data_IF_976354738009
#
_entry.id   IF_976354738009
#
_cell.length_a   1.000
_cell.length_b   1.000
_cell.length_c   1.000
_cell.angle_alpha   90.00
_cell.angle_beta   90.00
_cell.angle_gamma   90.00
#
_symmetry.space_group_name_H-M   'P 1'
#
loop_
_entity.id
_entity.type
_entity.pdbx_description
1 polymer ?
#
# COMPACT_ATOMS: atom_id res chain seq x y z
N UNK A 1 -20.75 20.24 2.03
CA UNK A 1 -20.06 20.86 3.28
C UNK A 1 -18.29 20.93 2.44
N UNK A 2 -17.29 21.84 3.06
CA UNK A 2 -15.95 21.40 2.51
C UNK A 2 -15.74 20.55 3.44
N UNK A 3 -14.98 19.49 2.66
CA UNK A 3 -14.15 18.09 3.52
C UNK A 3 -12.91 18.82 4.34
N UNK A 4 -13.15 18.81 5.61
CA UNK A 4 -11.74 19.18 6.62
C UNK A 4 -10.61 19.05 6.04
N UNK A 5 -9.83 19.72 5.79
CA UNK A 5 -8.34 19.91 5.25
C UNK A 5 -7.89 17.94 5.53
N UNK A 6 -7.35 17.59 4.64
CA UNK A 6 -6.63 16.25 4.86
C UNK A 6 -5.18 16.87 5.21
N UNK A 7 -4.95 16.71 6.58
CA UNK A 7 -3.62 16.81 6.79
C UNK A 7 -2.96 15.45 5.89
N UNK A 8 -1.76 16.12 5.41
CA UNK A 8 -1.29 15.41 4.42
C UNK A 8 -0.46 14.05 5.19
N UNK A 9 0.33 13.33 4.90
CA UNK A 9 1.41 12.33 5.50
C UNK A 9 3.04 12.94 5.29
N UNK A 10 3.61 13.25 6.47
CA UNK A 10 4.63 14.28 6.05
C UNK A 10 5.62 13.48 6.79
N UNK A 11 6.96 13.43 6.46
CA UNK A 11 8.28 13.30 7.44
C UNK A 11 8.50 14.94 7.76
N UNK A 12 9.41 14.51 8.95
CA UNK A 12 10.28 15.91 9.22
C UNK A 12 11.66 15.34 9.68
N UNK A 13 12.94 15.52 9.18
CA UNK A 13 13.99 14.89 9.93
C UNK A 13 14.18 13.47 10.02
N UNK A 14 13.21 12.73 9.36
CA UNK A 14 13.44 11.00 9.32
C UNK A 14 14.44 10.35 8.99
N UNK A 15 15.11 9.59 10.43
CA UNK A 15 16.32 8.79 9.70
C UNK A 15 16.02 7.27 10.83
N UNK A 16 16.16 6.38 9.52
CA UNK A 16 16.52 4.79 10.11
C UNK A 16 16.84 4.30 9.17
N UNK A 17 18.48 3.64 9.86
CA UNK A 17 18.92 2.55 8.85
C UNK A 17 19.53 3.28 7.28
N UNK A 18 19.09 3.12 6.38
CA UNK A 18 19.24 3.43 5.17
C UNK A 18 18.52 4.94 4.68
N UNK A 19 17.66 5.23 5.58
CA UNK A 19 16.72 6.43 5.25
C UNK A 19 17.95 7.71 6.46
N UNK A 20 18.19 8.92 5.83
CA UNK A 20 18.68 9.55 6.48
C UNK A 20 18.04 11.06 6.37
N UNK A 21 17.52 11.76 7.39
CA UNK A 21 17.32 13.40 7.30
C UNK A 21 16.47 13.32 6.49
N UNK A 22 15.25 12.42 6.19
CA UNK A 22 14.04 13.05 5.32
C UNK A 22 13.22 13.51 5.54
N UNK A 23 12.90 15.07 4.82
CA UNK A 23 11.70 15.40 4.97
C UNK A 23 11.42 15.58 3.56
N UNK A 24 9.35 15.19 3.60
CA UNK A 24 9.32 14.96 2.63
C UNK A 24 7.57 15.10 2.85
N UNK A 25 7.11 15.57 2.27
CA UNK A 25 5.46 15.52 2.56
C UNK A 25 4.85 14.53 0.95
N UNK A 26 3.77 14.12 1.56
CA UNK A 26 2.84 12.98 0.42
C UNK A 26 1.46 13.77 0.34
N UNK A 27 1.60 14.01 -1.22
CA UNK A 27 0.15 14.72 -1.37
C UNK A 27 -0.95 13.65 -1.50
N UNK A 28 -2.03 13.99 -1.72
CA UNK A 28 -3.36 13.11 -2.22
C UNK A 28 -2.88 12.73 -3.66
N UNK A 29 -3.67 11.61 -3.85
CA UNK A 29 -3.27 11.19 -5.64
C UNK A 29 -2.08 9.83 -4.87
N UNK A 30 -1.29 9.84 -5.90
CA UNK A 30 -0.76 8.66 -6.23
C UNK A 30 0.94 8.77 -6.10
N UNK A 31 1.87 8.51 -4.88
CA UNK A 31 2.95 9.00 -5.17
C UNK A 31 4.12 7.68 -5.53
N UNK A 32 5.26 8.11 -5.92
CA UNK A 32 6.28 6.63 -6.05
C UNK A 32 7.33 7.07 -5.66
N UNK A 33 8.00 5.82 -4.38
CA UNK A 33 9.11 5.81 -4.04
C UNK A 33 9.70 4.95 -5.07
N UNK A 34 11.33 5.73 -5.65
CA UNK A 34 12.02 4.65 -6.31
C UNK A 34 12.82 4.29 -5.55
N UNK A 35 13.81 3.41 -6.06
CA UNK A 35 15.59 2.98 -5.76
C UNK A 35 15.58 1.71 -5.82
N UNK A 36 16.99 1.26 -6.16
CA UNK A 36 17.70 -0.03 -5.92
C UNK A 36 16.87 -0.98 -4.87
N UNK A 37 17.82 -2.27 -4.52
CA UNK A 37 17.47 -3.02 -4.11
C UNK A 37 18.15 -2.80 -2.45
N UNK A 38 17.83 -2.53 -1.52
CA UNK A 38 18.65 -2.15 -0.40
C UNK A 38 18.41 -0.82 0.44
N UNK A 39 17.69 0.25 -0.91
CA UNK A 39 17.80 1.34 -0.72
C UNK A 39 16.99 2.04 0.45
N UNK A 40 16.39 1.20 0.66
CA UNK A 40 15.40 1.44 2.56
C UNK A 40 13.76 1.98 1.95
N UNK A 41 13.58 1.32 0.30
CA UNK A 41 12.10 1.67 0.08
C UNK A 41 11.13 0.72 1.10
N UNK A 42 11.43 -0.23 1.62
CA UNK A 42 10.56 -0.90 2.16
C UNK A 42 10.35 -0.65 3.82
N UNK A 43 12.02 -0.20 4.44
CA UNK A 43 11.78 0.38 5.43
C UNK A 43 11.21 2.08 5.85
N UNK A 44 11.23 2.75 4.53
CA UNK A 44 10.50 3.78 4.89
C UNK A 44 9.12 3.64 4.73
N UNK A 45 8.32 2.54 4.49
CA UNK A 45 7.21 2.28 4.07
C UNK A 45 6.29 2.12 5.74
N UNK A 46 7.54 1.04 6.49
CA UNK A 46 6.75 0.28 7.68
C UNK A 46 7.57 2.03 8.86
N UNK A 47 8.29 2.94 8.03
CA UNK A 47 8.20 4.35 9.25
C UNK A 47 6.69 4.74 8.67
N UNK A 48 6.84 5.14 7.79
CA UNK A 48 5.26 5.81 7.27
C UNK A 48 4.29 4.85 7.85
N UNK A 49 4.05 3.70 8.20
CA UNK A 49 3.37 2.99 9.06
C UNK A 49 3.04 2.89 10.25
N UNK A 50 3.70 3.59 10.57
CA UNK A 50 4.55 3.88 12.29
C UNK A 50 4.60 2.35 13.28
N UNK A 51 4.95 1.38 11.85
CA UNK A 51 5.61 0.03 11.85
C UNK A 51 6.83 -0.52 12.66
N UNK A 52 7.44 0.24 12.21
CA UNK A 52 8.81 0.70 12.96
C UNK A 52 9.19 1.93 13.59
N UNK A 53 9.98 2.42 14.56
CA UNK A 53 10.35 4.01 15.15
C UNK A 53 11.27 4.46 14.63
N UNK A 54 11.21 5.33 14.15
CA UNK A 54 12.39 6.20 13.57
C UNK A 54 13.59 6.00 14.76
N UNK A 55 14.94 6.49 14.30
CA UNK A 55 16.13 6.60 15.67
C UNK A 55 15.96 8.16 15.46
N UNK A 56 15.51 9.20 14.32
CA UNK A 56 15.29 10.46 14.63
C UNK A 56 14.30 11.32 14.06
N UNK A 57 13.46 12.23 14.00
CA UNK A 57 12.57 12.88 12.93
C UNK A 57 11.17 12.07 13.19
N UNK A 58 10.06 13.07 12.58
CA UNK A 58 9.15 12.75 13.11
C UNK A 58 8.36 11.94 11.71
N UNK A 59 7.11 11.56 12.02
CA UNK A 59 6.44 11.12 10.99
C UNK A 59 4.69 11.59 11.30
N UNK A 60 4.24 12.32 10.26
CA UNK A 60 2.88 13.17 11.02
C UNK A 60 1.71 12.16 9.74
N UNK A 61 0.91 11.79 10.53
CA UNK A 61 -0.20 10.67 9.85
C UNK A 61 -1.01 11.46 9.71
N UNK A 62 -2.41 11.78 8.50
CA UNK A 62 -3.72 12.15 8.54
C UNK A 62 -5.05 11.47 9.82
N UNK A 63 -5.73 11.54 9.49
CA UNK A 63 -6.76 11.62 9.97
C UNK A 63 -7.53 10.02 9.22
N UNK A 64 -7.97 8.84 9.23
CA UNK A 64 -8.19 8.16 8.73
C UNK A 64 -7.52 7.02 8.39
N UNK A 65 -6.36 7.30 8.75
CA UNK A 65 -5.30 6.15 9.36
C UNK A 65 -4.32 5.78 8.12
N UNK A 66 -3.48 4.86 8.38
CA UNK A 66 -2.60 4.38 7.38
C UNK A 66 -2.86 3.23 7.17
N UNK A 67 -2.57 2.30 6.02
CA UNK A 67 -3.10 1.07 5.57
C UNK A 67 -1.81 0.27 5.06
N UNK A 68 -1.21 -0.63 5.72
CA UNK A 68 -0.25 -1.29 5.46
C UNK A 68 -0.27 -2.71 6.48
N UNK A 69 0.07 -3.53 5.45
CA UNK A 69 0.28 -5.07 5.74
C UNK A 69 1.65 -5.49 5.22
N UNK A 70 2.28 -6.57 5.45
CA UNK A 70 2.93 -7.22 4.81
C UNK A 70 2.53 -8.72 5.40
N UNK A 71 1.87 -9.29 4.35
CA UNK A 71 1.06 -10.47 4.06
C UNK A 71 2.49 -12.27 3.81
N UNK A 72 3.79 -11.14 3.25
CA UNK A 72 4.97 -12.44 2.82
C UNK A 72 5.56 -13.17 3.55
N UNK A 73 5.61 -12.30 5.24
CA UNK A 73 6.29 -13.03 6.17
C UNK A 73 5.32 -14.66 6.70
N UNK A 74 6.25 -15.45 7.18
CA UNK A 74 5.16 -16.76 7.97
C UNK A 74 4.55 -16.68 8.50
N UNK A 75 4.40 -15.59 9.49
CA UNK A 75 3.32 -15.19 10.22
C UNK A 75 2.22 -15.50 10.51
N UNK A 76 1.67 -15.42 9.15
CA UNK A 76 0.15 -15.20 8.38
C UNK A 76 0.25 -16.57 7.61
N UNK A 77 0.92 -17.71 7.63
CA UNK A 77 0.78 -18.63 6.89
C UNK A 77 -0.50 -19.54 7.21
N UNK A 78 -0.30 -19.50 8.35
CA UNK A 78 -1.98 -20.60 8.69
C UNK A 78 -3.26 -19.61 8.39
N UNK A 79 -3.02 -18.77 8.33
CA UNK A 79 -4.50 -18.02 7.82
C UNK A 79 -5.20 -17.73 6.85
N UNK A 80 -6.34 -18.12 6.95
CA UNK A 80 -7.12 -17.96 5.11
C UNK A 80 -7.13 -16.77 4.53
N UNK A 81 -7.10 -16.78 3.18
CA UNK A 81 -7.45 -15.14 2.82
C UNK A 81 -8.46 -14.77 3.36
N UNK A 82 -9.82 -14.99 3.45
CA UNK A 82 -11.09 -14.87 4.12
C UNK A 82 -10.66 -14.63 5.27
N UNK A 83 -9.82 -14.99 6.19
CA UNK A 83 -9.59 -14.52 7.72
C UNK A 83 -8.40 -13.35 8.17
N UNK A 84 -7.58 -13.34 6.76
CA UNK A 84 -6.85 -12.25 6.76
C UNK A 84 -7.57 -10.99 6.37
N UNK A 85 -8.76 -10.92 5.14
CA UNK A 85 -9.52 -9.81 5.05
C UNK A 85 -10.21 -9.51 6.13
N UNK A 86 -11.01 -10.25 6.99
CA UNK A 86 -11.77 -10.39 7.97
C UNK A 86 -11.02 -9.42 9.16
N UNK A 87 -9.77 -9.89 9.11
CA UNK A 87 -8.94 -9.16 10.33
C UNK A 87 -8.65 -7.92 10.34
N UNK A 88 -8.85 -7.58 9.02
CA UNK A 88 -7.84 -6.15 7.87
C UNK A 88 -9.22 -5.60 8.59
N UNK A 89 -10.37 -5.78 7.65
CA UNK A 89 -12.00 -5.20 7.63
C UNK A 89 -11.57 -4.58 8.76
N UNK A 90 -11.49 -5.35 10.39
CA UNK A 90 -11.93 -4.83 11.43
C UNK A 90 -11.17 -3.67 11.84
N UNK A 91 -10.09 -3.54 11.23
CA UNK A 91 -9.23 -2.15 11.58
C UNK A 91 -9.27 -1.52 10.53
N UNK A 92 -10.35 -0.95 9.88
CA UNK A 92 -10.38 0.01 8.93
C UNK A 92 -12.07 0.33 8.50
N UNK A 93 -12.38 0.90 9.47
CA UNK A 93 -14.08 1.74 9.30
C UNK A 93 -13.99 2.37 8.05
N UNK A 94 -13.51 2.58 7.25
CA UNK A 94 -13.77 3.00 6.10
C UNK A 94 -13.73 1.89 4.66
N UNK A 95 -13.84 0.79 5.40
CA UNK A 95 -13.55 -0.34 4.44
C UNK A 95 -15.09 -1.05 3.03
N UNK A 96 -14.35 -0.93 2.04
CA UNK A 96 -15.13 -0.85 0.74
C UNK A 96 -15.29 -2.43 0.23
N UNK A 97 -16.62 -2.89 0.98
CA UNK A 97 -17.28 -4.48 0.94
C UNK A 97 -17.46 -4.85 -0.81
N UNK A 98 -18.14 -3.81 -1.46
CA UNK A 98 -18.40 -4.19 -2.87
C UNK A 98 -16.97 -4.39 -3.81
N UNK A 99 -16.02 -2.89 -3.18
CA UNK A 99 -14.65 -3.25 -4.11
C UNK A 99 -13.76 -4.35 -3.92
N UNK A 100 -13.81 -4.70 -2.34
CA UNK A 100 -13.45 -6.23 -2.73
C UNK A 100 -13.46 -6.94 -3.08
N UNK A 101 -15.08 -7.34 -3.47
CA UNK A 101 -15.76 -8.52 -4.10
C UNK A 101 -15.16 -8.30 -5.50
N UNK A 102 -15.75 -6.97 -5.77
CA UNK A 102 -15.25 -7.02 -7.56
C UNK A 102 -13.93 -7.43 -7.52
N UNK A 103 -12.73 -6.76 -6.79
CA UNK A 103 -11.29 -6.71 -7.27
C UNK A 103 -11.07 -8.33 -7.36
N UNK A 104 -11.65 -9.01 -5.29
CA UNK A 104 -11.34 -10.04 -5.93
C UNK A 104 -11.85 -11.17 -7.33
N UNK A 105 -12.76 -10.73 -8.05
CA UNK A 105 -13.19 -11.83 -9.16
C UNK A 105 -12.04 -11.62 -9.93
N UNK A 106 -12.07 -10.07 -10.05
CA UNK A 106 -11.15 -9.22 -11.29
C UNK A 106 -9.65 -9.81 -11.20
N UNK A 107 -9.25 -10.31 -10.17
CA UNK A 107 -8.04 -10.72 -9.54
C UNK A 107 -7.88 -12.50 -9.54
N UNK A 108 -8.76 -12.87 -9.98
CA UNK A 108 -9.15 -14.43 -9.39
C UNK A 108 -8.94 -15.02 -8.20
N UNK A 109 -8.98 -14.20 -7.23
CA UNK A 109 -9.08 -14.51 -5.62
C UNK A 109 -10.10 -15.42 -5.27
N UNK A 110 -11.04 -15.07 -5.69
CA UNK A 110 -12.70 -15.71 -5.14
C UNK A 110 -12.77 -17.54 -5.24
N UNK A 111 -12.04 -17.83 -5.64
CA UNK A 111 -11.36 -19.24 -5.38
C UNK A 111 -10.40 -19.58 -4.47
N UNK A 112 -10.41 -18.60 -3.90
CA UNK A 112 -8.78 -18.43 -2.95
C UNK A 112 -9.22 -18.76 -1.41
N UNK A 113 -10.56 -17.96 -1.18
CA UNK A 113 -10.98 -17.38 0.29
C UNK A 113 -10.63 -18.49 1.39
N UNK A 114 -10.77 -19.66 0.85
CA UNK A 114 -10.50 -21.10 2.11
C UNK A 114 -8.96 -21.32 2.62
N UNK A 115 -8.39 -20.84 1.28
CA UNK A 115 -7.15 -21.62 0.68
C UNK A 115 -6.13 -20.85 2.06
N UNK A 116 -5.03 -21.17 2.83
CA UNK A 116 -4.40 -20.50 3.76
C UNK A 116 -3.38 -20.16 3.04
N UNK A 117 -2.82 -18.93 3.40
CA UNK A 117 -1.47 -18.21 2.52
C UNK A 117 -0.68 -18.86 2.33
N UNK A 118 -0.19 -19.85 3.19
CA UNK A 118 1.62 -21.09 2.95
C UNK A 118 0.62 -21.76 1.44
N UNK A 119 -0.12 -22.17 1.16
CA UNK A 119 -0.80 -22.94 -0.43
C UNK A 119 -1.05 -21.84 -1.27
N UNK A 120 -0.50 -20.82 -1.35
CA UNK A 120 -1.04 -19.60 -2.41
C UNK A 120 0.35 -19.46 -3.26
N UNK A 121 0.40 -19.54 -4.20
CA UNK A 121 1.70 -18.82 -4.84
C UNK A 121 2.32 -17.42 -4.53
N UNK A 122 3.54 -17.30 -4.86
CA UNK A 122 3.78 -15.75 -4.24
C UNK A 122 2.93 -14.86 -4.90
N UNK A 123 2.66 -14.99 -5.96
CA UNK A 123 1.53 -13.95 -6.68
C UNK A 123 -0.13 -13.61 -6.27
N UNK A 124 -0.50 -14.72 -5.95
CA UNK A 124 -1.54 -14.99 -5.23
C UNK A 124 -1.58 -14.99 -4.16
N UNK A 125 -0.76 -14.72 -2.65
CA UNK A 125 -0.22 -13.91 -2.02
C UNK A 125 0.14 -12.57 -1.94
N UNK A 126 0.26 -11.77 -3.01
CA UNK A 126 0.45 -10.56 -3.11
C UNK A 126 -0.75 -10.36 -3.60
N UNK A 127 -1.60 -10.57 -4.15
CA UNK A 127 -3.03 -10.39 -4.44
C UNK A 127 -4.24 -10.04 -3.47
N UNK A 128 -4.00 -11.14 -2.47
CA UNK A 128 -4.93 -10.87 -1.49
C UNK A 128 -4.32 -9.66 -0.89
N UNK A 129 -3.06 -8.94 -0.21
CA UNK A 129 -2.28 -7.74 0.28
C UNK A 129 -3.19 -6.47 -0.60
N UNK A 130 -3.09 -6.70 -1.73
CA UNK A 130 -3.24 -5.72 -2.82
C UNK A 130 -4.38 -5.34 -2.95
N UNK A 131 -5.84 -6.49 -2.60
CA UNK A 131 -7.44 -6.27 -2.92
C UNK A 131 -7.21 -5.48 -1.65
N UNK A 132 -6.88 -6.43 -0.50
CA UNK A 132 -7.18 -5.77 0.84
C UNK A 132 -7.13 -3.80 1.19
N UNK A 133 -5.72 -3.96 0.02
CA UNK A 133 -4.98 -2.17 0.12
C UNK A 133 -6.18 -1.08 -0.77
N UNK A 134 -6.73 -1.75 -1.51
CA UNK A 134 -7.49 -1.55 -2.44
C UNK A 134 -8.87 -0.63 -1.94
N UNK A 135 -9.23 -1.78 -1.28
CA UNK A 135 -10.29 -2.13 -0.13
C UNK A 135 -10.40 -0.95 1.22
N UNK A 136 -9.43 -1.03 1.61
CA UNK A 136 -9.29 -0.35 3.04
C UNK A 136 -9.96 0.78 3.24
N UNK A 137 -10.18 1.67 2.41
CA UNK A 137 -11.12 3.16 2.87
C UNK A 137 -10.23 3.76 3.78
N UNK A 138 -8.33 3.42 3.61
CA UNK A 138 -7.92 4.52 4.80
C UNK A 138 -7.58 5.69 4.19
N UNK A 139 -7.02 6.59 4.85
CA UNK A 139 -6.12 8.17 4.10
C UNK A 139 -5.28 7.81 3.44
N UNK A 140 -4.32 7.24 3.68
CA UNK A 140 -3.10 6.46 2.92
C UNK A 140 -2.78 4.80 2.62
N UNK A 141 -2.93 4.58 1.87
CA UNK A 141 -2.37 3.53 1.64
C UNK A 141 -1.04 3.42 0.86
N UNK A 142 -0.30 2.07 1.47
CA UNK A 142 1.25 2.06 1.22
C UNK A 142 1.19 0.45 0.56
N UNK A 143 1.80 0.60 -0.43
CA UNK A 143 2.07 -0.75 -1.69
C UNK A 143 3.35 -0.89 -1.35
N UNK A 144 4.09 -2.05 -1.40
CA UNK A 144 5.35 -2.46 -1.35
C UNK A 144 5.44 -3.40 -2.32
N UNK A 145 6.41 -3.19 -3.96
CA UNK A 145 6.09 -4.00 -4.86
C UNK A 145 4.78 -4.80 -5.18
N UNK A 146 3.56 -4.14 -5.75
CA UNK A 146 2.33 -4.47 -5.64
C UNK A 146 2.27 -5.16 -6.76
N UNK A 147 3.49 -5.11 -7.83
CA UNK A 147 3.57 -5.90 -8.99
C UNK A 147 4.09 -7.06 -9.11
N UNK A 148 5.02 -6.92 -8.01
CA UNK A 148 6.37 -8.59 -8.36
C UNK A 148 5.66 -10.04 -8.17
N UNK A 149 6.01 -10.60 -9.05
CA UNK A 149 5.63 -11.89 -9.55
C UNK A 149 3.65 -11.89 -9.80
N UNK A 150 3.49 -10.86 -10.01
CA UNK A 150 2.15 -10.74 -10.73
C UNK A 150 2.17 -10.90 -12.26
N UNK A 151 1.06 -11.55 -12.84
CA UNK A 151 0.74 -11.73 -14.31
C UNK A 151 0.46 -10.35 -15.08
N UNK A 152 0.25 -10.41 -16.22
CA UNK A 152 0.58 -9.14 -16.91
C UNK A 152 -1.11 -8.37 -16.90
N UNK A 153 -2.27 -9.73 -16.77
CA UNK A 153 -3.50 -9.13 -16.82
C UNK A 153 -3.84 -8.51 -15.14
N UNK A 154 -3.55 -8.89 -14.39
CA UNK A 154 -3.31 -8.56 -12.82
C UNK A 154 -2.51 -7.58 -12.56
N UNK A 155 -1.69 -6.82 -13.59
CA UNK A 155 -1.09 -5.78 -13.14
C UNK A 155 -1.49 -4.34 -14.06
N UNK A 156 -2.08 -4.76 -15.25
CA UNK A 156 -3.09 -4.16 -15.62
C UNK A 156 -4.34 -3.31 -14.97
N UNK A 157 -4.42 -4.54 -14.21
CA UNK A 157 -5.88 -3.89 -13.46
C UNK A 157 -5.55 -3.08 -12.09
N UNK A 158 -4.49 -3.39 -11.35
CA UNK A 158 -3.96 -2.76 -10.71
C UNK A 158 -3.76 -1.03 -11.48
N UNK A 159 -2.89 -1.43 -12.26
CA UNK A 159 -2.45 0.24 -12.86
C UNK A 159 -3.78 1.23 -13.26
N UNK A 160 -4.81 -0.01 -14.03
CA UNK A 160 -6.07 0.99 -13.98
C UNK A 160 -6.67 1.77 -13.02
N UNK A 161 -6.76 0.99 -11.67
CA UNK A 161 -7.05 1.24 -10.42
C UNK A 161 -6.33 2.69 -9.88
N UNK A 162 -4.88 2.58 -10.25
CA UNK A 162 -3.82 3.99 -9.51
C UNK A 162 -3.93 4.85 -10.53
N UNK A 163 -4.58 5.02 -11.49
CA UNK A 163 -5.02 5.62 -12.60
C UNK A 163 -5.99 6.29 -12.11
N UNK A 164 -7.36 5.66 -11.90
CA UNK A 164 -8.14 6.41 -11.68
C UNK A 164 -8.33 6.51 -10.21
N UNK A 165 -7.69 6.59 -9.22
CA UNK A 165 -7.42 7.08 -7.96
C UNK A 165 -6.55 8.14 -8.03
N UNK A 166 -5.59 8.59 -8.80
CA UNK A 166 -4.84 9.70 -9.05
C UNK A 166 -5.71 10.84 -9.16
N UNK A 167 -6.73 10.65 -10.31
CA UNK A 167 -7.69 11.54 -10.32
C UNK A 167 -9.15 12.02 -9.06
N UNK A 168 -8.56 11.27 -8.06
CA UNK A 168 -9.32 11.85 -6.65
C UNK A 168 -7.83 12.34 -5.87
N UNK A 169 -8.69 13.40 -5.55
CA UNK A 169 -7.71 13.80 -4.12
C UNK A 169 -7.74 13.72 -3.11
N UNK A 170 -8.98 12.71 -2.43
CA UNK A 170 -9.53 12.55 -1.11
C UNK A 170 -8.46 11.65 -0.53
N UNK A 171 -7.60 10.52 -0.70
CA UNK A 171 -6.39 9.86 -0.55
C UNK A 171 -5.06 9.58 -1.01
N UNK A 172 -4.46 9.52 -0.51
CA UNK A 172 -2.75 9.02 -0.79
C UNK A 172 -2.30 7.65 -1.10
N UNK A 173 -1.84 7.18 -2.56
CA UNK A 173 -1.47 6.31 -2.61
C UNK A 173 0.18 6.36 -2.53
N UNK A 174 0.94 5.76 -2.09
CA UNK A 174 2.36 5.44 -1.42
C UNK A 174 2.58 3.94 -2.23
N UNK A 175 3.37 4.14 -3.16
CA UNK A 175 3.78 2.75 -4.51
C UNK A 175 5.24 2.99 -3.76
N UNK A 176 5.69 1.49 -3.61
CA UNK A 176 7.31 1.45 -3.90
C UNK A 176 7.95 0.47 -4.71
N UNK A 177 8.47 1.00 -5.48
CA UNK A 177 8.87 -0.13 -6.47
C UNK A 177 10.29 0.51 -6.58
N UNK A 178 10.80 -0.58 -8.26
CA UNK A 178 12.56 0.23 -8.78
C UNK A 178 11.87 1.43 -9.47
N UNK A 179 11.39 1.03 -10.49
CA UNK A 179 10.91 2.51 -11.43
C UNK A 179 9.91 2.67 -10.92
N UNK A 180 9.42 3.81 -11.76
CA UNK A 180 8.10 4.67 -11.47
C UNK A 180 7.14 4.17 -12.96
N UNK A 181 6.52 4.23 -12.98
CA UNK A 181 5.49 3.32 -13.92
C UNK A 181 5.27 5.14 -15.17
N UNK A 182 5.17 4.94 -16.13
CA UNK A 182 5.11 6.11 -17.26
C UNK A 182 3.19 6.00 -17.34
N UNK A 183 2.60 5.03 -17.38
CA UNK A 183 1.26 4.68 -17.39
C UNK A 183 0.23 5.41 -16.40
N UNK A 184 1.02 5.66 -15.13
CA UNK A 184 -0.17 6.34 -14.10
C UNK A 184 0.16 7.99 -13.82
N UNK A 185 -0.52 8.76 -13.87
CA UNK A 185 -0.40 9.98 -13.31
C UNK A 185 -0.42 10.21 -11.87
N UNK A 186 1.26 10.42 -11.66
CA UNK A 186 1.96 10.67 -10.52
C UNK A 186 1.75 11.77 -9.79
N UNK A 187 1.39 12.25 -8.74
CA UNK A 187 1.57 13.37 -7.80
C UNK A 187 2.89 13.98 -7.23
N UNK A 188 3.69 12.98 -7.48
CA UNK A 188 5.21 12.73 -6.62
C UNK A 188 6.17 11.91 -6.73
N UNK A 189 7.23 11.83 -7.04
CA UNK A 189 8.41 10.68 -7.14
C UNK A 189 9.27 11.02 -6.33
N UNK A 190 9.91 9.90 -5.15
CA UNK A 190 10.80 10.33 -4.40
C UNK A 190 11.52 9.31 -4.45
N UNK A 191 12.76 9.55 -4.56
CA UNK A 191 14.18 8.40 -5.26
C UNK A 191 14.95 8.42 -4.10
N UNK A 192 15.34 7.26 -4.15
CA UNK A 192 16.32 6.87 -2.74
C UNK A 192 17.75 6.71 -2.84
N UNK A 193 17.92 6.88 -4.49
CA UNK A 193 19.16 6.60 -4.93
C UNK A 193 19.81 7.69 -5.21
#
# INVERSE_FOLDING_TARGET
MPYPFLSQLQTQGLTHGPIQNLSFTWPAGVSWICGDEGKGKTTLLRLLAGDVQPTAGTVTAPEGGVFWVDLQGPAHDAATVQDCWDTLRGRYPSWNEALLQDLSKELNMAEHLEKRLNMLSAGSRRKVMVVAALASGAAVTLLDQPFAALDFGSIRIIKEFLSDAAAHTSRAWIVADYESPSDVPLARVLNLD
#
